data_IF_295758665386
#
_entry.id   IF_295758665386
#
_cell.length_a   1.000
_cell.length_b   1.000
_cell.length_c   1.000
_cell.angle_alpha   90.00
_cell.angle_beta   90.00
_cell.angle_gamma   90.00
#
_symmetry.space_group_name_H-M   'P 1'
#
loop_
_entity.id
_entity.type
_entity.pdbx_description
1 polymer ?
#
# COMPACT_ATOMS: atom_id res chain seq x y z
N UNK A 1 25.90 -40.86 23.43
CA UNK A 1 24.85 -40.51 24.39
C UNK A 1 24.92 -38.81 24.49
N UNK A 2 23.84 -38.31 24.59
CA UNK A 2 22.84 -37.27 24.84
C UNK A 2 23.64 -36.19 23.62
N UNK A 3 22.29 -35.13 23.30
CA UNK A 3 21.90 -34.29 22.32
C UNK A 3 21.64 -33.25 23.05
N UNK A 4 21.91 -31.93 22.20
CA UNK A 4 21.04 -30.58 22.55
C UNK A 4 22.04 -29.33 23.31
N UNK A 5 22.52 -28.58 22.91
CA UNK A 5 21.00 -27.67 22.04
C UNK A 5 21.30 -26.52 21.57
N UNK A 6 21.01 -25.48 20.35
CA UNK A 6 20.80 -24.44 19.83
C UNK A 6 21.82 -23.22 20.40
N UNK A 7 22.42 -22.20 19.60
CA UNK A 7 22.19 -20.80 19.60
C UNK A 7 23.23 -20.23 18.73
N UNK A 8 22.97 -19.90 17.59
CA UNK A 8 23.93 -18.73 16.93
C UNK A 8 23.14 -17.78 16.33
N UNK A 9 22.77 -16.69 16.91
CA UNK A 9 22.33 -15.05 16.05
C UNK A 9 23.34 -14.78 15.05
N UNK A 10 23.03 -14.79 13.89
CA UNK A 10 24.20 -14.20 12.68
C UNK A 10 23.78 -12.48 12.83
N UNK A 11 24.52 -11.68 13.80
CA UNK A 11 23.96 -10.10 13.86
C UNK A 11 25.06 -10.30 12.19
N UNK A 12 24.10 -9.29 11.30
CA UNK A 12 24.48 -8.53 10.09
C UNK A 12 25.82 -7.57 10.58
N UNK A 13 27.04 -7.94 10.34
CA UNK A 13 27.75 -6.82 10.21
C UNK A 13 28.22 -6.30 8.90
N UNK A 14 27.95 -5.06 9.08
CA UNK A 14 28.16 -4.18 7.38
C UNK A 14 29.66 -3.31 7.24
N UNK A 15 30.32 -4.54 7.11
CA UNK A 15 31.59 -3.94 6.29
C UNK A 15 31.08 -3.46 4.75
N UNK A 16 31.42 -1.98 5.24
CA UNK A 16 31.69 -0.99 4.04
C UNK A 16 32.93 -0.87 3.34
N UNK A 17 33.45 -1.85 2.12
CA UNK A 17 34.81 -1.83 1.44
C UNK A 17 34.36 -1.19 0.14
N UNK A 18 34.94 -0.58 -0.34
CA UNK A 18 34.24 0.29 -1.69
C UNK A 18 35.60 -0.37 -2.99
N UNK A 19 34.87 -1.21 -3.90
CA UNK A 19 35.63 -2.00 -4.93
C UNK A 19 33.87 -1.45 -5.85
N UNK A 20 34.59 -0.85 -6.54
CA UNK A 20 33.35 -0.11 -8.08
C UNK A 20 32.63 -1.28 -8.98
N UNK A 21 32.28 -2.20 -8.41
CA UNK A 21 31.61 -2.96 -9.72
C UNK A 21 30.55 -1.94 -10.61
N UNK A 22 30.94 -2.75 -12.21
CA UNK A 22 30.15 -2.16 -12.94
C UNK A 22 29.02 -2.51 -13.49
N UNK A 23 27.91 -2.12 -13.68
CA UNK A 23 26.40 -2.14 -13.55
C UNK A 23 26.34 -3.38 -14.27
N UNK A 24 26.75 -4.33 -15.05
CA UNK A 24 26.88 -5.61 -15.42
C UNK A 24 26.81 -6.33 -15.07
N UNK A 25 28.03 -6.15 -13.98
CA UNK A 25 28.24 -7.37 -13.00
C UNK A 25 27.57 -7.44 -11.41
N UNK A 26 26.71 -6.95 -11.39
CA UNK A 26 25.59 -7.04 -10.93
C UNK A 26 24.69 -7.11 -11.34
N UNK A 27 24.10 -7.43 -12.62
CA UNK A 27 22.70 -7.92 -13.41
C UNK A 27 23.38 -9.25 -13.57
N UNK A 28 24.70 -9.97 -13.26
CA UNK A 28 25.15 -11.24 -13.85
C UNK A 28 24.72 -12.01 -13.20
N UNK A 29 25.18 -11.79 -11.64
CA UNK A 29 25.31 -12.14 -10.66
C UNK A 29 23.77 -12.79 -9.46
N UNK A 30 22.80 -11.80 -10.36
CA UNK A 30 21.59 -12.15 -9.45
C UNK A 30 20.68 -12.87 -10.04
N UNK A 31 21.03 -14.15 -9.97
CA UNK A 31 20.44 -15.75 -9.64
C UNK A 31 19.17 -15.23 -9.03
N UNK A 32 17.63 -14.98 -9.98
CA UNK A 32 16.68 -14.95 -9.50
C UNK A 32 16.17 -16.33 -9.54
N UNK A 33 16.16 -17.22 -8.13
CA UNK A 33 15.19 -18.25 -8.08
C UNK A 33 14.35 -18.22 -8.18
N UNK A 34 13.38 -17.95 -9.53
CA UNK A 34 12.44 -18.37 -9.83
C UNK A 34 11.43 -19.28 -9.37
N UNK A 35 10.63 -18.94 -7.50
CA UNK A 35 10.02 -19.74 -7.31
C UNK A 35 8.70 -20.42 -8.27
N UNK A 36 8.65 -21.52 -8.21
CA UNK A 36 7.84 -22.15 -9.20
C UNK A 36 6.31 -21.81 -8.98
N UNK A 37 5.91 -20.77 -9.73
CA UNK A 37 4.52 -20.54 -9.39
C UNK A 37 3.72 -21.41 -9.65
N UNK A 38 3.34 -21.97 -8.78
CA UNK A 38 2.51 -23.37 -8.70
C UNK A 38 1.36 -22.46 -9.76
N UNK A 39 0.92 -23.29 -10.57
CA UNK A 39 -0.63 -22.73 -11.36
C UNK A 39 -1.31 -23.54 -10.56
N UNK A 40 -2.24 -21.42 -9.72
CA UNK A 40 -3.06 -21.62 -9.00
C UNK A 40 -4.36 -21.74 -9.41
N UNK A 41 -4.98 -22.81 -9.62
CA UNK A 41 -6.50 -22.56 -10.08
C UNK A 41 -7.53 -21.75 -9.04
N UNK A 42 -6.45 -20.28 -9.40
CA UNK A 42 -7.62 -19.49 -8.71
C UNK A 42 -8.45 -18.29 -9.60
N UNK A 43 -9.82 -18.52 -9.17
CA UNK A 43 -10.15 -17.29 -9.85
C UNK A 43 -9.56 -15.85 -9.72
N UNK A 44 -9.77 -15.12 -10.59
CA UNK A 44 -9.44 -13.68 -10.91
C UNK A 44 -9.55 -12.94 -9.41
N UNK A 45 -8.83 -12.48 -8.44
CA UNK A 45 -8.27 -11.76 -7.06
C UNK A 45 -9.36 -11.09 -7.34
N UNK A 46 -9.52 -10.35 -8.14
CA UNK A 46 -10.87 -8.86 -8.53
C UNK A 46 -11.46 -9.27 -9.21
N UNK A 47 -12.04 -10.35 -9.72
CA UNK A 47 -13.53 -10.94 -9.46
C UNK A 47 -14.17 -11.19 -8.54
N UNK A 48 -13.19 -11.49 -7.49
CA UNK A 48 -13.65 -12.34 -6.14
C UNK A 48 -13.90 -10.91 -5.38
N UNK A 49 -13.02 -10.04 -5.20
CA UNK A 49 -13.25 -8.68 -4.52
C UNK A 49 -13.94 -7.68 -4.73
N UNK A 50 -14.24 -7.76 -6.10
CA UNK A 50 -15.46 -6.52 -6.87
C UNK A 50 -16.75 -7.56 -6.42
N UNK A 51 -16.87 -8.80 -6.48
CA UNK A 51 -17.99 -9.67 -6.29
C UNK A 51 -19.08 -9.29 -4.79
N UNK A 52 -17.35 -8.84 -3.89
CA UNK A 52 -18.07 -8.89 -2.36
C UNK A 52 -17.65 -7.11 -2.12
N UNK A 53 -17.25 -6.17 -2.57
CA UNK A 53 -17.05 -4.79 -2.18
C UNK A 53 -17.28 -3.65 -3.33
N UNK A 54 -17.56 -2.80 -3.37
CA UNK A 54 -17.77 -1.84 -4.39
C UNK A 54 -16.80 -0.50 -3.83
N UNK A 55 -16.17 -0.15 -4.48
CA UNK A 55 -14.30 0.54 -4.05
C UNK A 55 -15.46 1.67 -4.54
N UNK A 56 -16.17 2.18 -4.75
CA UNK A 56 -16.88 3.56 -4.82
C UNK A 56 -17.38 3.54 -3.60
N UNK A 57 -18.20 2.93 -2.91
CA UNK A 57 -18.88 3.01 -1.64
C UNK A 57 -18.50 1.68 -0.31
N UNK A 58 -17.17 2.35 -0.01
CA UNK A 58 -17.01 0.96 1.22
C UNK A 58 -16.44 1.66 1.85
N UNK A 59 -16.13 1.38 3.19
CA UNK A 59 -15.57 1.82 4.37
C UNK A 59 -13.97 1.89 4.35
N UNK A 60 -13.21 2.05 5.70
CA UNK A 60 -11.76 2.25 5.85
C UNK A 60 -11.44 1.16 5.97
N UNK A 61 -11.90 -0.01 6.51
CA UNK A 61 -12.01 -1.19 7.43
C UNK A 61 -12.07 -1.96 5.72
N UNK A 62 -13.13 -1.96 4.94
CA UNK A 62 -13.49 -2.68 4.13
C UNK A 62 -11.95 -2.15 2.73
N UNK A 63 -11.60 -0.95 2.86
CA UNK A 63 -10.88 -0.94 1.64
C UNK A 63 -9.09 -1.66 2.52
N UNK A 64 -8.93 -1.36 3.64
CA UNK A 64 -8.38 -2.39 4.52
C UNK A 64 -8.00 -3.66 3.76
N UNK A 65 -9.38 -4.55 4.26
CA UNK A 65 -9.38 -6.16 3.84
C UNK A 65 -9.08 -6.49 2.03
N UNK A 66 -9.64 -4.99 1.72
CA UNK A 66 -9.21 -5.57 0.02
C UNK A 66 -7.31 -5.59 -0.35
N UNK A 67 -7.15 -4.20 -0.14
CA UNK A 67 -5.55 -4.05 -0.09
C UNK A 67 -5.05 -4.89 0.77
N UNK A 68 -5.24 -5.67 2.00
CA UNK A 68 -4.38 -6.80 2.23
C UNK A 68 -4.60 -7.79 1.51
N UNK A 69 -5.91 -8.41 0.65
CA UNK A 69 -6.15 -9.46 0.32
C UNK A 69 -5.29 -9.23 -0.93
N UNK A 70 -5.24 -8.23 -2.00
CA UNK A 70 -3.91 -7.99 -3.10
C UNK A 70 -2.97 -8.05 -2.93
N UNK A 71 -2.28 -7.67 -1.60
CA UNK A 71 -0.87 -7.62 -1.01
C UNK A 71 -1.13 -9.38 -1.16
N UNK A 72 -1.57 -9.98 -0.13
CA UNK A 72 -1.14 -11.17 0.62
C UNK A 72 -0.82 -12.10 -1.05
N UNK A 73 -1.49 -11.72 -2.24
CA UNK A 73 -2.01 -12.72 -3.62
C UNK A 73 -0.19 -11.85 -4.19
N UNK A 74 0.17 -10.63 -4.24
CA UNK A 74 1.57 -10.15 -5.02
C UNK A 74 0.73 -9.02 -5.81
N UNK A 75 -0.28 -9.14 -6.03
CA UNK A 75 -0.92 -7.96 -6.93
C UNK A 75 -0.67 -6.84 -6.81
N UNK A 76 -0.11 -6.51 -5.56
CA UNK A 76 0.07 -4.71 -4.97
C UNK A 76 1.24 -5.29 -4.21
N UNK A 77 2.36 -3.90 -4.38
CA UNK A 77 3.61 -4.14 -3.45
C UNK A 77 3.32 -3.53 -2.35
N UNK A 78 4.19 -3.89 -1.43
CA UNK A 78 3.84 -2.74 0.59
C UNK A 78 3.35 -1.60 0.52
N UNK A 79 4.21 -1.34 -0.64
CA UNK A 79 4.10 0.13 -0.87
C UNK A 79 2.93 1.00 -0.97
N UNK A 80 2.11 0.09 -2.14
CA UNK A 80 0.94 0.75 -2.17
C UNK A 80 -0.20 0.40 -0.69
N UNK A 81 -0.03 -0.94 -0.51
CA UNK A 81 -0.47 -1.62 0.42
C UNK A 81 -0.68 -0.54 1.54
N UNK A 82 0.39 0.07 1.84
CA UNK A 82 0.72 1.03 2.78
C UNK A 82 0.47 3.05 2.71
N UNK A 83 0.26 2.50 1.46
CA UNK A 83 -0.68 3.96 1.24
C UNK A 83 -1.50 4.10 1.34
N UNK A 84 -2.71 2.67 0.73
CA UNK A 84 -4.17 2.43 1.55
C UNK A 84 -4.47 2.28 2.10
N UNK A 85 -3.89 1.81 3.39
CA UNK A 85 -3.79 1.73 4.82
C UNK A 85 -3.90 2.62 5.89
N UNK A 86 -2.89 4.04 4.91
CA UNK A 86 -3.21 4.59 5.91
C UNK A 86 -4.28 5.56 6.56
N UNK A 87 -4.54 5.41 7.91
CA UNK A 87 -5.83 5.86 8.31
C UNK A 87 -5.81 7.60 8.48
N UNK A 88 -6.19 7.92 7.75
CA UNK A 88 -6.62 9.63 8.01
C UNK A 88 -7.38 10.14 8.45
N UNK A 89 -8.53 9.29 8.99
CA UNK A 89 -9.44 9.52 10.23
C UNK A 89 -8.82 9.85 11.61
N UNK A 90 -8.15 8.88 11.76
CA UNK A 90 -6.89 8.97 12.91
C UNK A 90 -6.07 9.77 13.16
N UNK A 91 -5.40 10.15 11.92
CA UNK A 91 -4.62 11.37 11.47
C UNK A 91 -4.86 12.40 12.11
N UNK A 92 -5.93 12.79 11.33
CA UNK A 92 -7.02 14.07 11.83
C UNK A 92 -7.23 14.40 13.05
N UNK A 93 -7.41 12.95 13.97
CA UNK A 93 -8.21 13.30 14.93
C UNK A 93 -7.17 13.64 16.04
N UNK A 94 -5.55 13.07 15.92
CA UNK A 94 -4.46 12.68 16.21
C UNK A 94 -4.40 14.48 16.12
N UNK A 95 -4.12 15.32 15.21
CA UNK A 95 -3.84 16.74 15.04
C UNK A 95 -5.06 17.26 15.47
N UNK A 96 -6.36 17.37 15.68
CA UNK A 96 -7.30 17.76 16.43
C UNK A 96 -6.99 17.91 17.64
N UNK A 97 -6.68 17.12 18.34
CA UNK A 97 -6.39 16.81 19.93
C UNK A 97 -5.41 17.06 20.29
N UNK A 98 -4.04 17.14 19.51
CA UNK A 98 -2.51 17.59 20.03
C UNK A 98 -2.21 18.68 19.36
N UNK A 99 -2.78 19.12 18.52
CA UNK A 99 -2.16 20.43 18.17
C UNK A 99 -1.93 21.71 19.03
N UNK A 100 -0.78 21.94 18.65
CA UNK A 100 -0.24 23.75 19.65
C UNK A 100 -1.12 24.43 19.53
N UNK A 101 -2.12 24.61 18.05
CA UNK A 101 -2.56 25.51 17.78
C UNK A 101 -4.03 25.20 17.43
N UNK A 102 -4.82 25.96 17.79
CA UNK A 102 -6.42 25.69 17.76
C UNK A 102 -6.72 25.20 16.00
N UNK A 103 -7.46 23.96 16.12
CA UNK A 103 -7.40 23.31 14.81
C UNK A 103 -8.79 23.30 14.17
N UNK A 104 -9.09 23.95 12.83
CA UNK A 104 -10.17 24.11 12.48
C UNK A 104 -11.78 22.17 13.57
N UNK A 105 -13.24 23.21 13.53
CA UNK A 105 -13.75 21.48 13.90
C UNK A 105 -14.11 20.67 12.52
N UNK A 106 -13.77 21.81 11.33
CA UNK A 106 -14.13 20.86 9.71
C UNK A 106 -13.01 20.45 9.53
N UNK A 107 -11.41 20.42 9.82
CA UNK A 107 -10.44 20.11 9.65
C UNK A 107 -10.77 18.66 9.25
N UNK A 108 -10.24 18.15 8.02
CA UNK A 108 -10.38 16.69 7.63
C UNK A 108 -9.23 16.32 6.71
N UNK A 109 -8.24 14.99 7.04
CA UNK A 109 -7.43 14.66 5.73
C UNK A 109 -7.72 13.97 4.57
N UNK A 110 -9.01 13.51 4.38
CA UNK A 110 -9.61 13.16 3.54
C UNK A 110 -9.83 14.50 2.34
N UNK A 111 -9.69 14.27 1.20
CA UNK A 111 -9.90 14.99 0.00
C UNK A 111 -10.97 14.82 -0.25
N UNK A 112 -12.03 14.54 -0.55
CA UNK A 112 -13.52 13.80 -0.42
C UNK A 112 -14.40 13.17 0.91
N UNK A 113 -15.75 13.95 0.75
CA UNK A 113 -16.54 13.49 2.02
C UNK A 113 -16.99 12.00 1.93
N UNK A 114 -17.38 11.20 3.23
CA UNK A 114 -17.86 10.09 3.57
C UNK A 114 -19.19 10.10 3.77
N UNK A 115 -20.18 9.04 3.05
CA UNK A 115 -21.67 8.86 3.70
C UNK A 115 -22.09 8.99 4.96
N UNK A 116 -23.10 8.95 5.26
CA UNK A 116 -23.56 8.54 6.33
C UNK A 116 -23.09 7.33 7.22
N UNK A 117 -22.15 6.54 6.46
CA UNK A 117 -22.28 5.72 7.22
C UNK A 117 -20.52 5.27 7.16
N UNK A 118 -19.83 6.73 6.63
CA UNK A 118 -18.58 6.62 6.75
C UNK A 118 -17.82 5.79 5.47
N UNK A 119 -18.49 5.61 4.81
CA UNK A 119 -18.41 5.03 2.97
C UNK A 119 -17.99 6.08 2.61
N UNK A 120 -16.83 5.44 1.30
CA UNK A 120 -15.92 6.87 0.75
C UNK A 120 -15.86 6.15 -1.05
N UNK A 121 -16.11 7.02 -2.08
CA UNK A 121 -15.26 6.44 -3.36
C UNK A 121 -14.00 6.55 -3.10
N UNK A 122 -13.18 5.69 -2.63
CA UNK A 122 -11.86 5.42 -2.58
C UNK A 122 -11.52 5.87 -4.31
N UNK A 123 -12.04 5.47 -5.35
CA UNK A 123 -11.34 6.19 -6.59
C UNK A 123 -11.16 7.71 -6.66
N UNK A 124 -12.64 8.51 -6.45
CA UNK A 124 -12.65 9.80 -6.33
C UNK A 124 -11.94 10.21 -5.06
N UNK A 125 -11.42 9.90 -4.13
CA UNK A 125 -10.48 10.19 -2.98
C UNK A 125 -9.24 10.28 -3.60
N UNK A 126 -8.47 8.87 -3.87
CA UNK A 126 -7.13 8.76 -4.43
C UNK A 126 -7.11 9.41 -5.91
N UNK A 127 -7.93 9.84 -6.41
CA UNK A 127 -7.59 10.86 -8.09
C UNK A 127 -7.79 12.26 -7.46
N UNK A 128 -8.29 12.99 -6.27
CA UNK A 128 -8.28 14.22 -5.83
C UNK A 128 -6.96 13.90 -4.98
N UNK A 129 -6.31 13.18 -4.10
CA UNK A 129 -5.06 13.17 -3.80
C UNK A 129 -4.20 13.28 -5.24
N UNK A 130 -4.00 12.47 -5.84
CA UNK A 130 -3.20 12.38 -6.76
C UNK A 130 -3.05 14.43 -7.38
N UNK A 131 -4.18 14.66 -7.78
CA UNK A 131 -4.20 15.84 -8.02
C UNK A 131 -3.42 16.81 -7.48
N UNK A 132 -3.74 16.57 -6.28
CA UNK A 132 -3.62 17.66 -5.28
C UNK A 132 -1.67 17.36 -5.45
N UNK A 133 -0.82 16.11 -5.45
CA UNK A 133 0.28 16.11 -5.10
C UNK A 133 0.60 16.19 -6.35
N UNK A 134 0.28 16.31 -7.54
CA UNK A 134 0.83 16.97 -8.85
C UNK A 134 1.08 18.45 -8.78
N UNK A 135 -0.44 19.64 -8.30
CA UNK A 135 -0.16 20.75 -8.00
C UNK A 135 0.73 21.03 -7.28
N UNK A 136 1.19 20.43 -5.85
CA UNK A 136 2.15 20.79 -5.08
C UNK A 136 3.56 20.59 -5.63
N UNK A 137 3.57 20.07 -6.95
CA UNK A 137 5.13 19.49 -7.14
C UNK A 137 5.40 17.95 -6.84
N UNK A 138 4.59 17.34 -5.77
CA UNK A 138 5.19 16.23 -4.99
C UNK A 138 5.12 14.91 -6.08
N UNK A 139 5.60 14.87 -7.27
CA UNK A 139 5.66 13.94 -8.42
C UNK A 139 6.10 12.03 -8.10
N UNK A 140 6.30 11.85 -6.76
CA UNK A 140 6.79 10.74 -6.42
C UNK A 140 5.49 10.38 -5.51
N UNK A 141 4.55 11.53 -5.26
CA UNK A 141 3.41 10.95 -4.34
C UNK A 141 2.50 10.49 -5.48
N UNK A 142 2.46 12.03 -6.39
CA UNK A 142 1.56 11.73 -7.94
C UNK A 142 1.48 10.39 -8.44
N UNK A 143 2.61 9.83 -8.40
CA UNK A 143 2.77 8.11 -9.83
C UNK A 143 2.62 7.47 -7.94
N UNK A 144 2.78 7.02 -7.16
CA UNK A 144 2.63 6.64 -6.18
C UNK A 144 0.82 6.57 -6.34
N UNK A 145 0.20 7.69 -6.68
CA UNK A 145 -1.51 7.50 -6.05
C UNK A 145 -2.23 7.35 -7.54
N UNK A 146 -1.58 7.30 -8.50
CA UNK A 146 -2.14 6.68 -10.05
C UNK A 146 -1.09 5.29 -9.81
N UNK A 147 -0.52 4.40 -9.08
CA UNK A 147 -0.66 3.19 -9.00
C UNK A 147 -1.54 2.17 -8.39
N UNK A 148 -1.85 3.15 -7.49
CA UNK A 148 -3.40 3.09 -6.44
C UNK A 148 -4.58 2.66 -7.58
N UNK A 149 -4.98 3.97 -8.02
CA UNK A 149 -5.88 4.64 -8.83
C UNK A 149 -5.99 2.78 -9.66
N UNK A 150 -4.88 2.43 -10.54
CA UNK A 150 -4.90 1.46 -11.20
C UNK A 150 -5.71 0.32 -10.91
N UNK A 151 -5.31 -0.38 -9.95
CA UNK A 151 -6.08 -1.62 -9.04
C UNK A 151 -7.37 -1.36 -8.94
N UNK A 152 -7.77 -0.03 -7.98
CA UNK A 152 -9.04 0.49 -7.65
C UNK A 152 -10.22 0.54 -8.83
N UNK A 153 -9.79 1.07 -10.14
CA UNK A 153 -10.28 1.15 -11.42
C UNK A 153 -10.71 -0.54 -11.97
N UNK A 154 -9.41 -1.38 -11.63
CA UNK A 154 -9.74 -2.84 -12.32
C UNK A 154 -10.67 -3.30 -11.65
N UNK A 155 -10.63 -3.06 -9.89
CA UNK A 155 -11.69 -3.34 -9.14
C UNK A 155 -13.21 -3.38 -9.83
N UNK A 156 -13.41 -1.76 -10.26
CA UNK A 156 -14.66 -1.42 -10.43
C UNK A 156 -14.91 -1.60 -11.81
N UNK A 157 -14.26 -2.28 -12.88
CA UNK A 157 -14.50 -2.33 -14.03
C UNK A 157 -14.64 -4.19 -14.17
N UNK A 158 -15.09 -5.36 -13.33
CA UNK A 158 -15.66 -6.15 -13.09
C UNK A 158 -16.99 -6.36 -12.93
#
# INVERSE_FOLDING_TARGET
MRIQSLGNVATSVYTTTKKNATVEEVFMNTEVKMMDTKESLTGDIYEELASKYNVRNTTFEELTEISKALYDKGEISLKEHMTITFDYERATNNIKQYAVTQVSPKFSMYETDADSNGRVDWIAEFEERANKDFKYGNLIGYRSKLKVLSFLQQLDRQ
#
